data_IF_170017932692
#
_entry.id   IF_170017932692
#
_cell.length_a   1.000
_cell.length_b   1.000
_cell.length_c   1.000
_cell.angle_alpha   90.00
_cell.angle_beta   90.00
_cell.angle_gamma   90.00
#
_symmetry.space_group_name_H-M   'P 1'
#
loop_
_entity.id
_entity.type
_entity.pdbx_description
1 polymer ?
#
# COMPACT_ATOMS: atom_id res chain seq x y z
N UNK A 1 -43.16 15.27 -14.89
CA UNK A 1 -42.80 14.50 -13.44
C UNK A 1 -42.55 13.27 -13.80
N UNK A 2 -41.26 13.39 -13.38
CA UNK A 2 -40.58 12.29 -12.21
C UNK A 2 -40.85 11.01 -12.66
N UNK A 3 -39.59 10.09 -12.29
CA UNK A 3 -37.97 10.50 -11.96
C UNK A 3 -36.78 10.28 -12.61
N UNK A 4 -35.63 10.49 -12.73
CA UNK A 4 -34.61 10.20 -13.10
C UNK A 4 -33.97 8.59 -12.74
N UNK A 5 -33.70 8.11 -13.85
CA UNK A 5 -32.59 7.28 -13.74
C UNK A 5 -31.16 7.21 -12.73
N UNK A 6 -31.48 7.31 -10.94
CA UNK A 6 -30.69 7.40 -10.38
C UNK A 6 -30.49 5.66 -9.88
N UNK A 7 -29.28 5.38 -10.76
CA UNK A 7 -28.07 4.33 -10.37
C UNK A 7 -28.74 3.04 -9.44
N UNK A 8 -29.38 2.29 -10.10
CA UNK A 8 -29.31 0.78 -9.17
C UNK A 8 -28.15 0.47 -8.17
N UNK A 9 -28.73 -0.25 -7.26
CA UNK A 9 -27.22 -0.42 -6.11
C UNK A 9 -25.72 -1.00 -7.07
N UNK A 10 -26.20 -1.55 -7.99
CA UNK A 10 -25.44 -2.77 -8.65
C UNK A 10 -24.64 -1.60 -9.90
N UNK A 11 -25.12 -0.51 -10.20
CA UNK A 11 -24.42 0.63 -11.24
C UNK A 11 -23.96 1.25 -10.13
N UNK A 12 -23.78 1.55 -8.96
CA UNK A 12 -22.88 2.17 -8.36
C UNK A 12 -21.65 1.18 -8.11
N UNK A 13 -22.06 -0.12 -7.90
CA UNK A 13 -21.20 -1.23 -7.75
C UNK A 13 -20.19 -1.19 -8.55
N UNK A 14 -20.81 -1.20 -9.84
CA UNK A 14 -19.88 -1.36 -11.28
C UNK A 14 -19.13 -0.15 -11.34
N UNK A 15 -19.79 1.22 -11.19
CA UNK A 15 -19.24 2.37 -11.22
C UNK A 15 -17.38 2.27 -10.33
N UNK A 16 -18.02 2.04 -9.35
CA UNK A 16 -16.37 1.79 -8.13
C UNK A 16 -15.16 1.02 -9.01
N UNK A 17 -16.11 -0.43 -9.24
CA UNK A 17 -15.15 -1.31 -9.84
C UNK A 17 -14.04 -1.03 -11.27
N UNK A 18 -15.55 -0.16 -12.04
CA UNK A 18 -14.58 0.07 -12.95
C UNK A 18 -13.63 1.24 -13.17
N UNK A 19 -13.74 2.29 -11.94
CA UNK A 19 -13.03 3.20 -11.24
C UNK A 19 -11.67 2.77 -11.13
N UNK A 20 -11.47 1.78 -10.05
CA UNK A 20 -10.76 1.19 -9.49
C UNK A 20 -9.26 0.30 -10.43
N UNK A 21 -10.20 0.22 -11.54
CA UNK A 21 -8.75 -0.72 -12.84
C UNK A 21 -8.35 0.49 -13.07
N UNK A 22 -8.48 1.63 -12.80
CA UNK A 22 -7.80 2.77 -13.10
C UNK A 22 -6.03 2.56 -12.56
N UNK A 23 -6.41 2.06 -11.43
CA UNK A 23 -4.86 2.13 -10.70
C UNK A 23 -3.68 1.07 -11.07
N UNK A 24 -4.12 0.14 -12.14
CA UNK A 24 -3.54 -0.30 -13.21
C UNK A 24 -2.28 0.34 -13.94
N UNK A 25 -3.07 1.23 -14.17
CA UNK A 25 -2.00 2.53 -14.51
C UNK A 25 -1.27 2.73 -14.13
N UNK A 26 -1.11 3.37 -12.38
CA UNK A 26 -0.40 4.00 -11.79
C UNK A 26 1.11 3.24 -11.59
N UNK A 27 2.02 3.62 -11.64
CA UNK A 27 3.03 3.11 -11.76
C UNK A 27 4.19 3.27 -10.80
N UNK A 28 4.67 2.25 -9.74
CA UNK A 28 5.66 2.40 -8.55
C UNK A 28 7.05 2.66 -9.07
N UNK A 29 7.82 3.48 -8.05
CA UNK A 29 8.97 3.23 -8.45
C UNK A 29 9.95 2.13 -8.20
N UNK A 30 9.28 1.10 -7.49
CA UNK A 30 9.82 0.05 -7.06
C UNK A 30 9.89 -0.84 -8.97
N UNK A 31 11.02 -1.64 -8.65
CA UNK A 31 10.37 -2.68 -10.16
C UNK A 31 10.22 -4.12 -9.79
N UNK A 32 9.37 -4.84 -10.93
CA UNK A 32 9.23 -6.37 -10.43
C UNK A 32 10.85 -6.72 -10.01
N UNK A 33 10.46 -8.39 -9.56
CA UNK A 33 11.60 -8.25 -8.92
C UNK A 33 12.67 -8.82 -9.90
N UNK A 34 12.36 -9.09 -10.80
CA UNK A 34 13.47 -9.33 -12.44
C UNK A 34 14.10 -7.41 -12.66
N UNK A 35 13.79 -7.16 -12.42
CA UNK A 35 13.96 -6.06 -13.02
C UNK A 35 13.85 -5.28 -13.84
N UNK A 36 12.56 -5.99 -14.49
CA UNK A 36 12.83 -5.74 -16.08
C UNK A 36 11.49 -4.60 -16.64
N UNK A 37 10.46 -3.78 -15.39
CA UNK A 37 9.88 -2.92 -15.51
C UNK A 37 9.30 -2.92 -14.26
N UNK A 38 9.29 -1.40 -13.86
CA UNK A 38 8.02 -0.52 -12.59
C UNK A 38 7.00 -1.90 -12.35
N UNK A 39 6.61 -1.72 -11.06
CA UNK A 39 5.11 -2.39 -11.25
C UNK A 39 4.63 -1.33 -11.20
N UNK A 40 3.31 -1.66 -10.94
CA UNK A 40 1.55 -1.09 -10.74
C UNK A 40 1.36 -0.86 -9.45
N UNK A 41 0.63 -0.14 -9.31
CA UNK A 41 -0.15 -0.39 -7.64
C UNK A 41 -0.72 -1.30 -7.64
N UNK A 42 -1.57 -1.18 -8.44
CA UNK A 42 -2.98 -2.60 -8.65
C UNK A 42 -2.03 -4.29 -8.54
N UNK A 43 -1.28 -4.54 -9.49
CA UNK A 43 -0.02 -5.70 -8.85
C UNK A 43 0.73 -5.75 -7.52
N UNK A 44 0.62 -4.56 -6.93
CA UNK A 44 1.26 -4.33 -5.97
C UNK A 44 0.41 -4.93 -4.75
N UNK A 45 -0.78 -4.41 -4.87
CA UNK A 45 -1.90 -4.34 -4.12
C UNK A 45 -2.43 -6.11 -4.09
N UNK A 46 -2.24 -6.82 -4.95
CA UNK A 46 -2.68 -8.12 -5.21
C UNK A 46 -1.41 -9.37 -4.41
N UNK A 47 0.18 -8.45 -4.83
CA UNK A 47 1.45 -9.26 -4.30
C UNK A 47 1.19 -8.85 -2.53
N UNK A 48 0.62 -8.20 -2.32
CA UNK A 48 0.31 -8.19 -0.46
C UNK A 48 -0.65 -8.50 0.26
N UNK A 49 -1.68 -8.90 -0.88
CA UNK A 49 -2.77 -10.01 -0.54
C UNK A 49 -2.08 -11.24 -0.34
N UNK A 50 -1.47 -11.88 -1.18
CA UNK A 50 -0.62 -12.71 -1.11
C UNK A 50 0.42 -13.06 0.15
N UNK A 51 0.88 -12.29 0.47
CA UNK A 51 2.20 -11.69 1.14
C UNK A 51 1.15 -11.81 2.35
N UNK A 52 0.35 -11.34 3.02
CA UNK A 52 -1.00 -11.72 4.13
C UNK A 52 -1.51 -13.05 3.94
N UNK A 53 -1.53 -13.80 3.09
CA UNK A 53 -2.22 -15.52 3.17
C UNK A 53 -0.71 -16.20 3.38
N UNK A 54 0.28 -15.87 3.22
CA UNK A 54 1.49 -16.85 2.58
C UNK A 54 2.49 -16.24 4.27
N UNK A 55 2.19 -15.14 4.83
CA UNK A 55 3.30 -14.54 5.86
C UNK A 55 1.68 -14.89 7.43
N UNK A 56 1.14 -15.30 7.40
CA UNK A 56 -0.01 -15.42 8.35
C UNK A 56 0.61 -16.31 9.89
N UNK A 57 1.57 -16.46 9.59
CA UNK A 57 2.36 -17.32 10.91
C UNK A 57 3.10 -16.08 11.19
N UNK A 58 3.38 -15.27 10.31
CA UNK A 58 4.14 -13.67 10.84
C UNK A 58 3.19 -12.97 12.06
N UNK A 59 2.14 -12.84 12.06
CA UNK A 59 1.38 -11.85 12.20
C UNK A 59 1.24 -12.36 13.76
N UNK A 60 0.91 -10.84 14.78
CA UNK A 60 1.04 -10.53 15.91
C UNK A 60 -0.48 -10.91 16.83
N UNK A 61 -0.50 -11.06 18.30
CA UNK A 61 -1.70 -10.92 18.38
C UNK A 61 -2.47 -10.29 17.81
N UNK A 62 -4.26 -10.68 17.90
CA UNK A 62 -5.66 -9.55 17.32
C UNK A 62 -5.10 -9.58 15.90
N UNK A 63 -4.71 -9.91 14.98
CA UNK A 63 -4.45 -9.54 13.69
C UNK A 63 -5.14 -10.83 13.35
N UNK A 64 -6.44 -10.08 12.41
CA UNK A 64 -7.35 -11.00 11.31
C UNK A 64 -6.95 -10.88 10.04
N UNK A 65 -6.45 -12.11 9.19
CA UNK A 65 -5.30 -12.09 8.10
C UNK A 65 -7.08 -11.41 6.88
N UNK A 66 -8.24 -11.90 6.93
CA UNK A 66 -9.13 -12.05 6.19
C UNK A 66 -9.08 -10.15 5.90
N UNK A 67 -9.28 -9.38 7.22
CA UNK A 67 -9.19 -7.76 7.15
C UNK A 67 -8.07 -7.32 6.92
N UNK A 68 -6.79 -7.87 7.17
CA UNK A 68 -5.97 -7.69 6.46
C UNK A 68 -5.77 -7.67 4.96
N UNK A 69 -6.22 -8.67 4.77
CA UNK A 69 -6.33 -8.92 2.94
C UNK A 69 -7.17 -7.92 2.69
N UNK A 70 -8.70 -7.45 3.09
CA UNK A 70 -9.54 -6.64 2.49
C UNK A 70 -8.94 -5.20 2.59
N UNK A 71 -8.03 -5.14 3.20
CA UNK A 71 -7.57 -3.50 3.70
C UNK A 71 -6.40 -3.04 2.45
N UNK A 72 -5.43 -4.37 2.49
CA UNK A 72 -4.46 -4.37 1.51
C UNK A 72 -5.00 -4.45 -0.36
N UNK A 73 -6.34 -5.25 -0.27
CA UNK A 73 -6.55 -4.55 -1.44
C UNK A 73 -7.49 -3.05 -1.85
N UNK A 74 -7.36 -2.34 -1.16
CA UNK A 74 -8.33 -0.86 -1.66
C UNK A 74 -7.30 0.33 -1.09
N UNK A 75 -6.04 -0.08 -0.51
CA UNK A 75 -5.41 0.86 0.56
C UNK A 75 -4.66 1.66 -0.78
N UNK A 76 -4.55 1.27 -2.12
CA UNK A 76 -3.96 2.55 -2.46
C UNK A 76 -4.54 2.84 -3.85
N UNK A 77 -5.73 2.76 -3.71
CA UNK A 77 -7.05 2.90 -4.62
C UNK A 77 -7.13 4.65 -4.98
N UNK A 78 -6.21 5.42 -3.28
CA UNK A 78 -6.25 6.99 -3.96
C UNK A 78 -5.81 7.19 -4.83
N UNK A 79 -3.87 6.47 -5.05
CA UNK A 79 -2.90 6.49 -5.95
C UNK A 79 -3.75 6.96 -7.06
N UNK A 80 -4.66 6.71 -8.03
CA UNK A 80 -6.06 6.64 -8.88
C UNK A 80 -5.63 8.06 -9.33
N UNK A 81 -5.81 8.86 -8.44
CA UNK A 81 -6.38 10.69 -8.47
C UNK A 81 -4.62 11.45 -8.03
N UNK A 82 -3.82 11.20 -7.17
CA UNK A 82 -2.85 11.32 -6.37
C UNK A 82 -1.58 11.01 -7.15
N UNK A 83 -1.26 9.49 -7.56
CA UNK A 83 -0.24 8.58 -8.20
C UNK A 83 0.70 8.12 -6.92
N UNK A 84 1.71 7.63 -7.45
CA UNK A 84 2.25 7.08 -6.28
C UNK A 84 3.72 8.03 -5.91
N UNK A 85 3.92 8.14 -5.21
CA UNK A 85 4.61 9.19 -3.97
C UNK A 85 6.02 8.09 -3.14
N UNK A 86 6.76 7.91 -3.81
CA UNK A 86 7.76 6.78 -3.67
C UNK A 86 8.67 7.52 -1.87
N UNK A 87 9.15 6.65 -1.02
CA UNK A 87 8.99 6.86 0.14
C UNK A 87 10.83 7.37 0.48
N UNK A 88 11.86 7.10 -1.20
CA UNK A 88 12.80 8.10 -1.16
C UNK A 88 12.57 8.96 -1.75
N UNK A 89 11.72 9.50 -2.80
CA UNK A 89 11.60 10.44 -3.80
C UNK A 89 11.82 11.91 -2.65
N UNK A 90 12.67 12.80 -3.41
CA UNK A 90 12.43 13.95 -2.77
C UNK A 90 13.21 14.13 -1.07
N UNK A 91 14.08 13.32 -0.85
CA UNK A 91 14.85 12.91 0.53
C UNK A 91 13.24 12.39 1.70
N UNK A 92 12.39 11.90 1.07
CA UNK A 92 11.13 11.37 2.17
C UNK A 92 10.43 12.71 2.64
N UNK A 93 10.61 13.54 2.01
CA UNK A 93 9.93 14.64 2.39
C UNK A 93 8.35 14.63 2.07
N UNK A 94 8.09 14.47 0.71
CA UNK A 94 6.55 14.33 0.26
C UNK A 94 6.09 13.28 0.38
N UNK A 95 6.55 12.00 1.09
CA UNK A 95 5.74 11.00 1.46
C UNK A 95 5.08 11.31 2.38
N UNK A 96 3.87 11.28 2.95
CA UNK A 96 2.93 11.78 4.24
C UNK A 96 3.20 13.39 4.74
N UNK A 97 3.01 13.99 3.61
CA UNK A 97 3.02 15.76 4.01
C UNK A 97 1.78 16.10 3.86
N UNK A 98 1.23 17.15 5.05
CA UNK A 98 -0.26 17.49 5.30
C UNK A 98 -0.64 17.29 3.75
N UNK A 99 -0.10 18.12 2.73
CA UNK A 99 -0.65 18.18 1.42
C UNK A 99 -1.20 16.90 0.28
N UNK A 100 -0.08 15.93 0.62
CA UNK A 100 -0.51 14.77 0.08
C UNK A 100 -1.57 14.06 0.95
N UNK A 101 -1.57 14.36 2.64
CA UNK A 101 -2.59 13.67 3.12
C UNK A 101 -4.01 14.45 2.73
N UNK A 102 -4.08 15.46 2.55
CA UNK A 102 -4.90 16.39 2.16
C UNK A 102 -6.04 15.65 0.80
N UNK A 103 -4.83 15.36 0.07
CA UNK A 103 -4.53 15.28 -1.45
C UNK A 103 -5.45 13.26 -1.64
N UNK A 104 -5.15 12.73 -0.65
CA UNK A 104 -5.58 11.36 -0.81
C UNK A 104 -6.68 11.32 -0.01
N UNK A 105 -7.16 11.86 1.22
CA UNK A 105 -8.39 12.16 1.69
C UNK A 105 -9.40 12.65 1.16
N UNK A 106 -9.09 13.33 -0.18
CA UNK A 106 -10.30 13.62 -1.20
C UNK A 106 -9.92 13.02 -2.15
N UNK A 107 -9.55 12.12 -2.65
CA UNK A 107 -9.40 11.40 -3.28
C UNK A 107 -10.41 9.96 -3.07
N UNK A 108 -10.10 9.77 -2.06
CA UNK A 108 -10.43 8.81 -1.08
C UNK A 108 -12.27 9.03 -1.03
N UNK A 109 -12.59 10.22 -0.63
CA UNK A 109 -14.14 10.64 -0.55
C UNK A 109 -14.42 10.52 -2.17
N UNK A 110 -13.96 11.23 -2.91
CA UNK A 110 -14.41 10.86 -4.28
C UNK A 110 -14.46 9.30 -4.92
N UNK A 111 -13.53 8.15 -4.52
CA UNK A 111 -13.74 6.93 -5.36
C UNK A 111 -14.67 6.14 -4.28
N UNK A 112 -14.35 6.09 -3.15
CA UNK A 112 -15.20 5.08 -2.06
C UNK A 112 -16.88 5.99 -2.56
N UNK A 113 -16.81 7.40 -2.83
CA UNK A 113 -18.15 8.14 -2.76
C UNK A 113 -18.56 7.25 -3.95
N UNK A 114 -17.85 6.64 -4.48
CA UNK A 114 -18.75 5.60 -5.69
C UNK A 114 -19.84 4.71 -5.43
N UNK A 115 -19.70 4.31 -4.37
CA UNK A 115 -20.00 2.88 -3.30
C UNK A 115 -21.38 3.15 -3.06
N UNK A 116 -22.51 2.63 -2.94
CA UNK A 116 -23.77 2.40 -1.87
C UNK A 116 -23.11 2.65 -0.47
N UNK A 117 -24.51 3.78 0.06
CA UNK A 117 -23.34 3.98 1.73
C UNK A 117 -23.19 3.35 2.76
N UNK A 118 -23.34 1.54 2.36
CA UNK A 118 -23.18 0.82 3.27
C UNK A 118 -21.96 0.37 3.42
N UNK A 119 -21.75 0.05 1.68
CA UNK A 119 -20.22 -0.17 1.30
C UNK A 119 -19.49 1.23 1.19
N UNK A 120 -19.74 2.50 0.79
CA UNK A 120 -18.85 3.27 0.99
C UNK A 120 -18.34 3.57 2.37
N UNK A 121 -19.30 3.51 3.49
CA UNK A 121 -18.93 3.87 4.75
C UNK A 121 -17.88 2.61 5.12
N UNK A 122 -18.00 1.19 5.41
CA UNK A 122 -17.51 0.38 5.87
C UNK A 122 -15.92 0.44 5.12
N UNK A 123 -16.25 0.65 3.72
CA UNK A 123 -14.49 0.90 2.95
C UNK A 123 -14.10 1.66 3.05
N UNK A 124 -14.10 2.89 3.38
CA UNK A 124 -13.68 4.52 3.85
C UNK A 124 -13.36 3.96 5.12
N UNK A 125 -13.66 3.99 5.76
CA UNK A 125 -13.30 3.29 7.61
C UNK A 125 -12.39 2.55 7.46
N UNK A 126 -11.81 1.01 6.61
CA UNK A 126 -10.67 0.17 6.37
C UNK A 126 -9.34 0.76 5.83
N UNK A 127 -9.85 1.95 5.14
CA UNK A 127 -8.62 3.00 4.25
C UNK A 127 -8.27 3.26 5.41
N UNK A 128 -8.92 4.96 6.39
CA UNK A 128 -8.23 5.09 6.88
C UNK A 128 -8.13 4.41 8.42
N UNK A 129 -8.27 3.25 8.67
CA UNK A 129 -7.82 2.55 9.73
C UNK A 129 -6.31 2.31 9.03
N UNK A 130 -6.39 1.74 7.71
CA UNK A 130 -4.97 1.28 6.94
C UNK A 130 -3.77 2.85 7.66
N UNK A 131 -4.81 3.95 7.34
CA UNK A 131 -3.56 5.52 7.07
C UNK A 131 -3.02 5.26 8.34
N UNK A 132 -4.02 5.19 9.16
CA UNK A 132 -3.75 5.56 10.83
C UNK A 132 -2.74 4.63 11.46
N UNK A 133 -2.66 3.72 10.81
CA UNK A 133 -1.57 2.18 10.85
C UNK A 133 -1.84 2.17 13.26
N UNK A 134 -2.39 2.19 13.40
CA UNK A 134 -3.59 1.83 14.98
C UNK A 134 -3.07 0.93 15.29
N UNK A 135 -4.57 0.17 14.90
CA UNK A 135 -5.06 -1.27 15.16
C UNK A 135 -3.92 -2.61 14.95
N UNK A 136 -3.97 -3.53 15.22
CA UNK A 136 -3.05 -4.73 14.74
C UNK A 136 -3.24 -5.01 13.89
N UNK A 137 -4.44 -4.97 12.78
CA UNK A 137 -4.83 -5.56 11.41
C UNK A 137 -3.73 -4.39 10.58
N UNK A 138 -3.81 -2.89 10.97
CA UNK A 138 -3.19 -2.21 9.89
C UNK A 138 -1.76 -2.06 10.03
N UNK A 139 -1.44 -2.30 11.25
CA UNK A 139 0.09 -2.13 11.72
C UNK A 139 0.78 -3.36 10.86
N UNK A 140 0.40 -4.64 10.72
CA UNK A 140 0.61 -5.83 10.21
C UNK A 140 0.47 -5.25 8.46
N UNK A 141 -0.56 -5.43 8.08
CA UNK A 141 -0.94 -4.75 6.72
C UNK A 141 0.61 -3.52 6.48
N UNK A 142 0.48 -2.61 7.11
CA UNK A 142 1.52 -1.50 6.75
C UNK A 142 2.79 -2.09 6.66
N UNK A 143 3.30 -3.01 7.65
CA UNK A 143 4.71 -3.68 7.57
C UNK A 143 4.69 -4.78 6.42
N UNK A 144 3.99 -5.32 5.85
CA UNK A 144 3.45 -6.01 5.19
C UNK A 144 3.65 -5.08 3.39
N UNK A 145 3.02 -4.04 3.46
CA UNK A 145 3.69 -2.94 2.55
C UNK A 145 4.86 -2.40 2.38
N UNK A 146 5.57 -2.25 3.57
CA UNK A 146 6.84 -2.01 3.47
C UNK A 146 8.16 -2.86 3.31
N UNK A 147 7.73 -4.28 3.64
CA UNK A 147 8.35 -5.24 3.52
C UNK A 147 8.84 -5.57 1.73
N UNK A 148 7.62 -5.53 1.09
CA UNK A 148 7.43 -6.20 -0.16
C UNK A 148 8.29 -5.45 -1.46
N UNK A 149 8.78 -3.92 -1.07
CA UNK A 149 9.96 -3.45 -2.33
C UNK A 149 11.42 -3.38 -1.17
N UNK A 150 11.70 -3.90 -0.63
CA UNK A 150 12.69 -4.40 0.29
C UNK A 150 13.20 -5.89 -0.44
N UNK A 151 11.88 -6.44 -0.51
CA UNK A 151 12.10 -7.79 -1.14
C UNK A 151 12.59 -7.22 -2.16
N UNK A 152 11.43 -6.85 -3.56
CA UNK A 152 11.92 -6.84 -4.82
C UNK A 152 13.39 -5.59 -4.93
N UNK A 153 13.66 -5.20 -4.30
CA UNK A 153 15.25 -4.24 -4.31
C UNK A 153 16.51 -5.53 -4.23
N UNK A 154 16.00 -6.68 -3.27
CA UNK A 154 17.02 -7.76 -2.94
C UNK A 154 17.32 -8.27 -4.19
N UNK A 155 16.12 -8.65 -4.88
CA UNK A 155 16.29 -9.65 -6.43
C UNK A 155 16.30 -8.94 -6.95
N UNK A 156 15.91 -7.37 -7.73
CA UNK A 156 16.39 -7.02 -8.46
C UNK A 156 17.97 -5.83 -8.26
N UNK A 157 18.88 -6.27 -7.45
CA UNK A 157 19.97 -5.96 -7.49
C UNK A 157 20.35 -4.80 -6.67
N UNK A 158 19.29 -4.34 -5.81
CA UNK A 158 19.94 -3.12 -5.34
C UNK A 158 18.21 -2.08 -5.52
N UNK A 159 17.87 -2.04 -7.00
CA UNK A 159 16.61 -1.43 -7.44
C UNK A 159 16.96 0.13 -7.10
N UNK A 160 16.00 0.28 -6.50
CA UNK A 160 15.65 1.85 -5.73
C UNK A 160 16.78 2.01 -4.92
N UNK A 161 17.13 1.14 -4.23
CA UNK A 161 18.18 1.74 -2.86
C UNK A 161 19.31 2.20 -4.51
N UNK A 162 19.71 2.07 -4.95
CA UNK A 162 20.39 2.38 -5.92
C UNK A 162 20.47 3.44 -6.66
N UNK A 163 19.17 3.69 -6.99
CA UNK A 163 18.50 4.99 -7.71
C UNK A 163 18.16 5.90 -7.18
N UNK A 164 18.23 6.11 -5.88
CA UNK A 164 17.89 7.04 -4.68
C UNK A 164 18.51 7.17 -3.95
N UNK A 165 19.79 6.37 -4.11
CA UNK A 165 21.50 6.29 -3.27
C UNK A 165 20.81 5.95 -1.73
N UNK A 166 19.66 5.60 -1.71
CA UNK A 166 19.36 4.93 0.28
C UNK A 166 20.82 4.57 0.71
N UNK A 167 20.87 5.09 2.05
CA UNK A 167 21.94 4.58 3.07
C UNK A 167 20.97 3.68 3.82
N UNK A 168 21.75 2.88 4.52
CA UNK A 168 21.39 1.67 5.24
C UNK A 168 20.83 2.65 6.87
N UNK A 169 21.16 3.79 7.08
CA UNK A 169 20.57 4.61 7.91
C UNK A 169 18.97 5.12 7.82
N UNK A 170 18.96 5.39 6.41
CA UNK A 170 17.55 5.74 5.81
C UNK A 170 16.75 4.47 5.54
N UNK A 171 17.13 3.26 5.07
CA UNK A 171 16.54 2.38 5.30
C UNK A 171 15.82 1.81 6.24
N UNK A 172 16.80 1.89 7.59
CA UNK A 172 16.14 1.25 8.76
C UNK A 172 15.59 2.52 9.39
N UNK A 173 15.35 3.93 9.29
CA UNK A 173 14.44 4.16 9.90
C UNK A 173 13.47 4.68 9.33
N UNK A 174 13.09 4.89 8.13
CA UNK A 174 12.10 4.96 6.71
C UNK A 174 11.46 3.65 6.70
N UNK A 175 12.19 2.49 7.05
CA UNK A 175 11.09 1.19 6.64
C UNK A 175 11.26 0.44 7.80
N UNK A 176 12.68 0.04 8.11
CA UNK A 176 13.18 -1.18 8.99
C UNK A 176 12.28 -0.99 10.31
N UNK A 177 11.98 0.36 11.02
CA UNK A 177 11.12 0.19 12.34
C UNK A 177 9.70 0.37 12.23
N UNK A 178 9.50 0.01 10.98
CA UNK A 178 8.21 0.01 10.38
C UNK A 178 7.38 -1.41 10.62
N UNK A 179 8.48 -1.95 9.93
CA UNK A 179 7.96 -3.41 9.06
C UNK A 179 8.34 -4.16 11.05
N UNK A 180 9.38 -3.59 11.38
CA UNK A 180 9.48 -4.59 13.01
C UNK A 180 8.46 -4.17 13.93
N UNK A 181 7.50 -3.06 13.93
CA UNK A 181 6.49 -2.80 14.94
C UNK A 181 5.18 -3.85 14.56
N UNK A 182 5.29 -4.24 13.66
CA UNK A 182 4.00 -5.39 13.33
C UNK A 182 4.36 -7.25 13.20
N UNK A 183 5.72 -6.95 12.10
CA UNK A 183 6.45 -8.33 11.88
C UNK A 183 7.89 -8.34 12.53
N UNK A 184 8.45 -8.20 13.74
CA UNK A 184 9.90 -8.08 14.25
C UNK A 184 10.60 -9.67 13.69
N UNK A 185 10.05 -10.58 13.57
CA UNK A 185 10.98 -11.64 13.09
C UNK A 185 11.29 -11.53 11.61
N UNK A 186 10.13 -11.11 10.92
CA UNK A 186 10.42 -10.78 9.47
C UNK A 186 11.17 -9.81 9.12
N UNK A 187 11.29 -8.58 9.82
CA UNK A 187 12.47 -7.37 9.85
C UNK A 187 13.74 -8.00 10.05
N UNK A 188 13.70 -8.70 11.21
CA UNK A 188 15.03 -9.42 11.44
C UNK A 188 15.83 -10.07 9.96
N UNK A 189 15.02 -11.13 9.35
CA UNK A 189 15.50 -11.76 8.19
C UNK A 189 15.82 -11.32 7.33
N UNK A 190 14.90 -10.04 6.98
CA UNK A 190 14.92 -9.22 5.58
C UNK A 190 16.43 -8.39 5.92
N UNK A 191 15.90 -7.74 6.96
CA UNK A 191 18.02 -7.13 7.34
C UNK A 191 18.61 -7.42 7.04
N UNK A 192 18.98 -8.44 7.54
CA UNK A 192 20.40 -9.21 7.10
C UNK A 192 20.75 -9.36 5.97
N UNK A 193 19.93 -9.80 5.19
CA UNK A 193 20.30 -9.78 3.69
C UNK A 193 20.25 -8.70 3.11
N UNK A 194 20.08 -7.07 3.69
CA UNK A 194 20.41 -6.22 2.44
C UNK A 194 21.62 -5.65 2.92
N UNK A 195 22.56 -6.24 3.83
CA UNK A 195 23.73 -5.78 4.53
C UNK A 195 25.08 -5.68 2.93
N UNK A 196 25.02 -6.65 2.07
CA UNK A 196 25.50 -6.68 0.92
C UNK A 196 25.55 -4.94 0.24
N UNK A 197 24.34 -4.25 -0.05
CA UNK A 197 23.80 -3.32 -0.61
C UNK A 197 24.10 -1.96 0.10
N UNK A 198 24.78 -2.16 1.24
CA UNK A 198 25.22 -0.68 2.14
C UNK A 198 26.63 -1.07 2.38
N UNK A 199 27.62 -1.42 1.70
CA UNK A 199 29.01 -1.58 2.29
C UNK A 199 29.59 -0.58 1.26
#
# INVERSE_FOLDING_TARGET
MSAASGDSRLGAQFAFLNEADRLKSVLRATTLVDGSRPENSGEHSWHLALYALVLADQAGPGVDINRVIRMLLIHDLVEIDVGDVPIHSANGLAHGSVDTMAAEAKAADRIFGLLPPDLRDDLRALWEEFEAAQTPDAVFAKSLDRVQPVMANLMSGGGTWTTYKVTRDQLESRVGVKIARGAPALWEWVRARTAPFFG
#
